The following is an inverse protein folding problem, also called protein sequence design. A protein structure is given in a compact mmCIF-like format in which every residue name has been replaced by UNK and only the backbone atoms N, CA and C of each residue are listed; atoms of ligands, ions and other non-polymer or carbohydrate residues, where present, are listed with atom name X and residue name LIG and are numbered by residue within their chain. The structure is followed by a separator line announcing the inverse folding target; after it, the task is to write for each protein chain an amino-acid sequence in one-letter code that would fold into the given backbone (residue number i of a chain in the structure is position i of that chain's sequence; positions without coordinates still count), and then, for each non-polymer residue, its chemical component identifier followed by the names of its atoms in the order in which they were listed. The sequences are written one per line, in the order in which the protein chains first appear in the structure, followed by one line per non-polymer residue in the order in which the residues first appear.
data_IF_626332295561
#
_entry.id   IF_626332295561
#
_cell.length_a   1.000
_cell.length_b   1.000
_cell.length_c   1.000
_cell.angle_alpha   90.00
_cell.angle_beta   90.00
_cell.angle_gamma   90.00
#
_symmetry.space_group_name_H-M   'P 1'
#
loop_
_entity.id
_entity.type
_entity.pdbx_description
1 polymer ?
#
# COMPACT_ATOMS: atom_id res chain seq x y z
N UNK A 1 39.18 13.26 25.64
CA UNK A 1 38.90 12.94 24.59
C UNK A 1 38.64 11.23 24.95
N UNK A 2 37.26 11.01 25.31
CA UNK A 2 36.48 9.61 25.01
C UNK A 2 34.98 9.18 25.70
N UNK A 3 33.90 10.26 25.67
CA UNK A 3 33.07 10.31 25.92
C UNK A 3 31.59 10.11 24.53
N UNK A 4 32.35 10.54 23.44
CA UNK A 4 31.57 11.01 22.34
C UNK A 4 31.50 9.73 22.05
N UNK A 5 32.33 8.29 21.52
CA UNK A 5 32.26 7.28 20.66
C UNK A 5 31.44 6.64 21.55
N UNK A 6 31.08 6.10 22.79
CA UNK A 6 29.77 5.45 23.10
C UNK A 6 28.68 5.57 22.87
N UNK A 7 28.16 7.06 22.66
CA UNK A 7 26.44 7.47 22.61
C UNK A 7 26.91 6.84 21.03
N UNK A 8 27.62 7.54 20.57
CA UNK A 8 27.41 6.80 18.95
C UNK A 8 27.90 5.85 18.51
N UNK A 9 27.89 4.57 19.19
CA UNK A 9 27.60 3.20 18.53
C UNK A 9 26.33 2.35 19.62
N UNK A 10 25.82 3.22 20.80
CA UNK A 10 24.85 2.76 21.40
C UNK A 10 23.62 3.04 20.33
N UNK A 11 23.52 4.08 19.91
CA UNK A 11 22.35 4.56 18.49
C UNK A 11 22.55 3.80 17.86
N UNK A 12 23.22 3.10 17.03
CA UNK A 12 23.93 2.51 15.47
C UNK A 12 23.55 1.22 16.37
N UNK A 13 23.81 0.45 17.62
CA UNK A 13 23.37 -1.16 17.97
C UNK A 13 21.52 -0.62 17.89
N UNK A 14 21.01 0.39 18.58
CA UNK A 14 19.53 -0.14 18.53
C UNK A 14 19.22 0.05 17.49
N UNK A 15 19.34 1.26 16.25
CA UNK A 15 19.15 1.19 14.84
C UNK A 15 19.25 -0.41 13.75
N UNK A 16 20.47 -1.24 14.51
CA UNK A 16 20.69 -2.28 14.22
C UNK A 16 19.51 -3.44 14.74
N UNK A 17 18.88 -3.62 16.00
CA UNK A 17 18.11 -4.20 16.54
C UNK A 17 16.76 -4.18 16.09
N UNK A 18 15.91 -3.23 15.50
CA UNK A 18 15.00 -2.82 14.63
C UNK A 18 15.11 -3.09 13.11
N UNK A 19 14.16 -3.87 12.47
CA UNK A 19 14.28 -4.25 11.21
C UNK A 19 13.83 -2.92 10.48
N UNK A 20 14.98 -2.49 10.27
CA UNK A 20 15.48 -1.15 9.21
C UNK A 20 14.37 -1.68 7.96
N UNK A 21 12.69 -1.63 7.44
CA UNK A 21 11.94 -2.23 6.54
C UNK A 21 12.69 -0.69 5.66
N UNK A 22 13.22 -1.99 4.04
CA UNK A 22 13.69 -1.69 3.13
C UNK A 22 12.87 -0.41 2.31
N UNK A 23 13.65 0.25 1.44
CA UNK A 23 12.53 1.44 1.07
C UNK A 23 11.96 0.50 -0.47
N UNK A 24 11.97 -0.64 -0.61
CA UNK A 24 11.22 -1.91 -1.16
C UNK A 24 10.19 -1.75 -0.60
N UNK A 25 9.80 -2.50 0.53
CA UNK A 25 9.00 -2.81 1.66
C UNK A 25 7.94 -1.95 2.07
N UNK A 26 8.67 -0.64 2.15
CA UNK A 26 8.40 0.55 2.46
C UNK A 26 6.63 1.35 1.05
N UNK A 27 7.82 1.13 0.05
CA UNK A 27 6.64 1.36 -1.24
C UNK A 27 5.77 0.42 -1.20
N UNK A 28 6.03 -0.97 -1.35
CA UNK A 28 5.20 -2.22 -1.50
C UNK A 28 4.16 -2.15 -0.47
N UNK A 29 4.21 -1.66 0.65
CA UNK A 29 3.12 -1.40 1.83
C UNK A 29 2.09 0.17 1.06
N UNK A 30 2.55 1.12 0.93
CA UNK A 30 2.23 2.28 0.64
C UNK A 30 1.81 1.96 -0.68
N UNK A 31 1.50 1.28 -1.80
CA UNK A 31 1.04 0.58 -2.68
C UNK A 31 -0.11 -0.03 -2.53
N UNK A 32 0.02 -1.04 -1.17
CA UNK A 32 -1.10 -1.88 -1.12
C UNK A 32 -1.78 -0.80 0.13
N UNK A 33 -1.80 0.48 0.61
CA UNK A 33 -3.12 1.08 0.75
C UNK A 33 -3.57 2.12 0.05
N UNK A 34 -3.18 2.58 -1.00
CA UNK A 34 -3.45 3.61 -2.10
C UNK A 34 -4.30 2.47 -2.95
N UNK A 35 -4.10 1.79 -3.64
CA UNK A 35 -5.12 0.87 -4.40
C UNK A 35 -6.29 0.54 -3.90
N UNK A 36 -5.94 0.26 -2.65
CA UNK A 36 -7.43 0.20 -1.64
C UNK A 36 -8.04 1.16 -1.59
N UNK A 37 -7.88 2.21 -1.58
CA UNK A 37 -8.28 3.80 -1.49
C UNK A 37 -9.08 4.15 -2.32
N UNK A 38 -10.39 4.75 -2.24
CA UNK A 38 -10.88 5.66 -3.29
C UNK A 38 -10.29 6.54 -3.97
N UNK A 39 -10.16 7.32 -5.28
CA UNK A 39 -9.04 7.91 -6.00
C UNK A 39 -9.63 9.52 -5.12
N UNK A 40 -10.98 9.90 -4.94
CA UNK A 40 -11.29 11.22 -4.26
C UNK A 40 -10.74 11.45 -2.69
N UNK A 41 -10.50 10.09 -2.06
CA UNK A 41 -10.06 10.27 -0.67
C UNK A 41 -8.03 10.72 -0.69
N UNK A 42 -7.70 9.88 -1.62
CA UNK A 42 -6.19 10.55 -1.88
C UNK A 42 -6.32 11.64 -2.14
N UNK A 43 -6.66 12.03 -3.34
CA UNK A 43 -6.68 13.66 -3.59
C UNK A 43 -6.74 14.78 -2.73
N UNK A 44 -8.36 14.25 -2.11
CA UNK A 44 -8.38 15.38 -0.83
C UNK A 44 -7.31 15.31 0.52
N UNK A 45 -6.69 14.54 0.94
CA UNK A 45 -5.60 14.23 1.15
C UNK A 45 -4.43 15.71 1.01
N UNK A 46 -4.13 14.84 -0.60
CA UNK A 46 -3.05 15.56 -1.10
C UNK A 46 -3.43 16.92 -1.09
N UNK A 47 -4.42 17.17 -1.15
CA UNK A 47 -5.18 18.97 -1.83
C UNK A 47 -4.54 19.92 -0.34
N UNK A 48 -4.88 19.17 0.97
CA UNK A 48 -4.16 19.67 2.10
C UNK A 48 -2.44 20.29 2.11
N UNK A 49 -2.22 19.36 1.30
CA UNK A 49 -0.25 19.92 1.59
C UNK A 49 0.42 20.48 0.10
N UNK A 50 1.40 20.85 0.67
CA UNK A 50 2.25 22.14 -0.61
C UNK A 50 3.01 20.64 -1.45
N UNK A 51 2.71 20.06 -2.80
CA UNK A 51 3.48 19.34 -3.17
C UNK A 51 4.35 19.93 -3.79
N UNK A 52 5.73 19.21 -4.28
CA UNK A 52 6.77 20.12 -4.93
C UNK A 52 5.97 19.67 -6.91
N UNK A 53 7.27 20.42 -7.45
CA UNK A 53 6.27 20.19 -8.99
C UNK A 53 6.59 18.48 -9.54
N UNK A 54 5.84 18.21 -10.07
CA UNK A 54 6.26 17.31 -10.84
C UNK A 54 5.61 16.65 -12.65
N UNK A 55 6.18 15.76 -13.07
CA UNK A 55 5.95 15.59 -14.39
C UNK A 55 5.36 14.05 -14.83
N UNK A 56 4.99 14.21 -15.50
CA UNK A 56 4.56 12.84 -16.37
C UNK A 56 5.31 12.19 -17.33
N UNK A 57 6.22 11.60 -16.95
CA UNK A 57 6.67 10.21 -17.39
C UNK A 57 6.10 9.21 -18.89
N UNK A 58 4.83 8.94 -18.11
CA UNK A 58 4.32 8.32 -18.64
C UNK A 58 2.55 8.76 -18.16
N UNK A 59 1.62 9.36 -19.03
CA UNK A 59 0.66 9.37 -19.18
C UNK A 59 -0.38 8.39 -18.71
N UNK A 60 -1.20 8.43 -17.64
CA UNK A 60 -2.20 7.60 -17.29
C UNK A 60 -2.69 6.69 -18.32
N UNK A 61 -2.71 5.26 -18.64
CA UNK A 61 -3.30 4.51 -19.85
C UNK A 61 -3.44 3.48 -19.46
N UNK A 62 -4.92 3.46 -20.06
CA UNK A 62 -5.78 1.96 -19.41
C UNK A 62 -4.75 0.63 -20.78
N UNK A 63 -4.75 -0.34 -19.87
CA UNK A 63 -4.59 -1.84 -20.81
C UNK A 63 -4.91 -3.06 -20.07
N UNK A 64 -4.29 -3.96 -20.65
CA UNK A 64 -5.10 -5.17 -19.74
C UNK A 64 -4.19 -5.95 -19.31
N UNK A 65 -4.03 -6.66 -18.61
CA UNK A 65 -3.37 -7.68 -17.86
C UNK A 65 -4.01 -8.99 -17.55
N UNK A 66 -3.26 -10.42 -17.91
CA UNK A 66 -3.74 -11.29 -17.90
C UNK A 66 -3.80 -11.75 -16.14
N UNK A 67 -5.02 -12.24 -16.04
CA UNK A 67 -5.33 -12.91 -14.95
C UNK A 67 -4.87 -14.32 -14.58
N UNK A 68 -4.25 -14.99 -14.03
CA UNK A 68 -3.82 -16.25 -13.71
C UNK A 68 -4.47 -16.98 -12.34
N UNK A 69 -5.41 -17.82 -12.51
CA UNK A 69 -5.91 -18.88 -11.53
C UNK A 69 -4.89 -19.76 -11.43
N UNK A 70 -5.35 -20.81 -10.34
CA UNK A 70 -4.56 -21.70 -9.69
C UNK A 70 -5.70 -23.10 -9.69
N UNK A 71 -5.25 -24.07 -10.23
CA UNK A 71 -6.47 -25.55 -9.94
C UNK A 71 -6.48 -25.93 -8.79
N UNK A 72 -7.76 -25.95 -8.03
CA UNK A 72 -8.38 -26.48 -6.81
C UNK A 72 -7.62 -25.69 -6.15
N UNK A 73 -6.98 -24.38 -6.27
CA UNK A 73 -6.40 -23.07 -5.16
C UNK A 73 -4.87 -23.13 -4.92
N UNK A 74 -4.61 -24.50 -5.27
CA UNK A 74 -2.84 -24.50 -4.65
C UNK A 74 -2.33 -24.82 -5.92
N UNK A 75 -2.50 -25.87 -7.01
CA UNK A 75 -2.88 -26.56 -8.17
C UNK A 75 -1.61 -25.55 -9.18
N UNK A 76 -1.79 -26.29 -10.18
CA UNK A 76 -0.99 -25.26 -11.05
C UNK A 76 -1.52 -24.27 -11.75
N UNK A 77 -0.44 -23.37 -12.14
CA UNK A 77 -1.30 -21.96 -12.52
C UNK A 77 -2.11 -22.24 -14.32
N UNK A 78 -2.88 -21.56 -14.32
CA UNK A 78 -3.64 -21.48 -15.47
C UNK A 78 -4.12 -20.20 -15.93
N UNK A 79 -4.18 -19.22 -17.00
CA UNK A 79 -4.55 -18.22 -17.92
C UNK A 79 -6.37 -18.20 -17.46
N UNK A 80 -6.99 -17.71 -16.06
CA UNK A 80 -7.88 -17.04 -16.16
C UNK A 80 -9.07 -16.29 -17.19
N UNK A 81 -8.20 -15.01 -17.46
CA UNK A 81 -8.50 -13.79 -18.42
C UNK A 81 -8.01 -13.13 -18.25
N UNK A 82 -8.64 -11.89 -18.66
CA UNK A 82 -7.67 -10.28 -19.09
C UNK A 82 -8.64 -9.77 -17.53
N UNK A 83 -8.09 -8.77 -17.14
CA UNK A 83 -8.76 -7.71 -16.14
C UNK A 83 -7.71 -6.07 -16.60
N UNK A 84 -8.42 -5.63 -16.91
CA UNK A 84 -8.10 -3.82 -17.34
C UNK A 84 -7.12 -3.28 -16.21
N UNK A 85 -6.37 -2.96 -16.40
CA UNK A 85 -5.27 -2.17 -15.30
C UNK A 85 -4.85 -0.58 -15.73
N UNK A 86 -5.29 0.23 -15.12
CA UNK A 86 -4.63 1.37 -15.57
C UNK A 86 -3.25 1.50 -15.16
N UNK A 87 -2.11 2.16 -15.71
CA UNK A 87 -0.67 2.48 -15.04
C UNK A 87 -0.78 3.89 -15.89
N UNK A 88 0.62 4.58 -14.47
CA UNK A 88 0.67 5.79 -14.66
C UNK A 88 2.84 5.87 -13.95
N UNK A 89 3.16 7.04 -14.80
CA UNK A 89 4.61 7.20 -13.76
C UNK A 89 4.53 8.55 -14.16
N UNK A 90 5.50 9.14 -12.46
CA UNK A 90 5.41 10.72 -12.37
C UNK A 90 6.95 10.40 -11.92
N UNK A 91 7.39 11.73 -12.52
CA UNK A 91 9.14 12.34 -11.81
C UNK A 91 9.06 13.59 -11.36
N UNK A 92 9.32 13.48 -9.91
CA UNK A 92 9.60 14.79 -9.00
C UNK A 92 10.70 15.78 -10.08
N UNK A 93 10.36 17.21 -9.76
CA UNK A 93 11.50 18.07 -9.73
C UNK A 93 13.21 17.82 -9.46
N UNK A 94 12.81 17.03 -8.10
CA UNK A 94 14.32 16.03 -7.44
C UNK A 94 14.72 15.34 -8.05
N UNK A 95 14.23 14.56 -9.01
CA UNK A 95 14.43 13.51 -9.72
C UNK A 95 13.54 11.78 -9.68
N UNK A 96 12.98 11.82 -8.01
CA UNK A 96 12.58 10.48 -7.91
C UNK A 96 11.06 10.35 -8.77
N UNK A 97 11.39 9.00 -9.28
CA UNK A 97 10.26 8.69 -9.72
C UNK A 97 9.19 7.28 -9.56
N UNK A 98 8.01 7.67 -9.28
CA UNK A 98 7.31 7.23 -9.02
C UNK A 98 6.16 5.99 -10.29
N UNK A 99 5.54 5.29 -9.55
CA UNK A 99 4.67 4.31 -10.32
C UNK A 99 3.35 4.09 -9.49
N UNK A 100 2.36 3.90 -10.66
CA UNK A 100 0.95 3.83 -9.66
C UNK A 100 0.05 2.90 -11.22
N UNK A 101 -0.20 1.68 -10.18
CA UNK A 101 -1.25 0.38 -10.96
C UNK A 101 -2.07 0.22 -10.59
N UNK A 102 -3.58 0.27 -11.34
CA UNK A 102 -4.77 -0.43 -10.09
C UNK A 102 -5.55 -1.00 -11.62
N UNK A 103 -6.47 -1.95 -10.68
CA UNK A 103 -7.11 -2.90 -11.45
C UNK A 103 -8.48 -1.74 -11.90
N UNK A 104 -8.61 -1.98 -13.07
CA UNK A 104 -9.84 -0.93 -13.84
C UNK A 104 -9.19 0.03 -14.92
N UNK A 105 -10.12 1.33 -14.83
CA UNK A 105 -9.87 1.92 -15.49
C UNK A 105 -9.56 4.02 -15.15
N UNK A 106 -9.80 4.01 -13.98
CA UNK A 106 -9.09 4.93 -13.18
C UNK A 106 -8.20 6.04 -13.52
N UNK A 107 -7.44 6.36 -14.26
CA UNK A 107 -6.22 7.25 -14.58
C UNK A 107 -6.27 8.52 -13.48
N UNK A 108 -7.09 9.04 -12.63
CA UNK A 108 -6.76 9.91 -11.83
C UNK A 108 -6.19 9.08 -10.68
N UNK A 109 -6.69 8.21 -10.67
CA UNK A 109 -6.07 7.33 -9.10
C UNK A 109 -4.39 6.37 -9.49
N UNK A 110 -4.67 5.82 -11.11
CA UNK A 110 -3.22 5.47 -11.35
C UNK A 110 -2.24 6.86 -10.81
N UNK A 111 -2.59 8.18 -11.45
CA UNK A 111 -1.89 9.27 -11.11
C UNK A 111 -1.21 9.63 -9.58
N UNK A 112 -1.88 9.64 -9.06
CA UNK A 112 -2.37 10.05 -7.53
C UNK A 112 -1.70 8.93 -6.85
N UNK A 113 -1.39 7.53 -7.44
CA UNK A 113 -0.35 6.55 -6.43
C UNK A 113 0.88 6.71 -7.18
N UNK A 114 1.09 6.87 -8.51
CA UNK A 114 2.01 7.44 -8.61
C UNK A 114 3.25 8.62 -8.27
N UNK A 115 1.86 9.60 -8.25
CA UNK A 115 2.61 10.66 -7.28
C UNK A 115 3.48 10.42 -5.91
N UNK A 116 2.15 9.58 -5.15
CA UNK A 116 2.80 9.19 -3.75
C UNK A 116 3.94 8.40 -3.41
N UNK A 117 3.77 7.35 -4.84
CA UNK A 117 5.21 6.55 -4.73
C UNK A 117 6.53 7.58 -4.77
N UNK A 118 6.36 8.65 -5.52
CA UNK A 118 7.45 9.23 -5.73
C UNK A 118 7.88 9.94 -4.41
N UNK A 119 7.07 10.39 -3.90
CA UNK A 119 7.18 11.45 -2.77
C UNK A 119 7.58 10.45 -1.32
N UNK A 120 7.07 9.80 -0.88
CA UNK A 120 7.32 8.85 -0.30
C UNK A 120 9.30 8.27 -0.20
N UNK A 121 9.69 8.19 -1.46
CA UNK A 121 10.76 8.30 -1.34
C UNK A 121 12.07 9.42 -1.27
N UNK A 122 11.33 10.58 -1.29
CA UNK A 122 12.40 11.85 -0.57
C UNK A 122 12.11 12.10 0.91
N UNK A 123 13.01 12.80 1.72
CA UNK A 123 13.48 12.65 2.92
C UNK A 123 12.34 13.80 3.61
N UNK A 124 12.36 14.53 2.40
CA UNK A 124 11.35 15.64 3.04
C UNK A 124 9.60 16.01 2.35
N UNK A 125 8.94 14.26 2.11
CA UNK A 125 7.92 14.21 1.74
C UNK A 125 7.52 12.83 2.88
N UNK A 126 8.23 11.98 2.97
CA UNK A 126 7.98 11.02 3.40
C UNK A 126 7.04 10.55 4.62
N UNK A 127 7.61 11.33 5.82
CA UNK A 127 6.79 11.03 6.93
C UNK A 127 5.13 12.07 6.54
N UNK A 128 5.57 13.08 5.57
CA UNK A 128 4.41 14.05 5.42
C UNK A 128 3.27 12.93 4.86
N UNK A 129 3.75 12.27 3.77
CA UNK A 129 2.58 11.50 2.98
C UNK A 129 2.39 10.49 4.09
N UNK A 130 3.18 9.55 4.94
CA UNK A 130 2.89 8.91 5.62
C UNK A 130 1.86 9.08 6.90
N UNK A 131 1.73 10.32 7.31
CA UNK A 131 1.31 11.59 8.67
C UNK A 131 -0.25 11.59 7.93
N UNK A 132 -0.34 12.36 7.18
CA UNK A 132 -1.56 13.01 6.05
C UNK A 132 -2.81 12.14 4.85
N UNK A 133 -1.81 10.73 4.38
CA UNK A 133 -2.05 10.51 3.39
C UNK A 133 -2.28 8.89 4.17
N UNK A 134 -0.93 8.60 4.05
CA UNK A 134 -0.90 6.64 3.97
C UNK A 134 -1.74 6.12 5.15
N UNK A 135 -1.22 6.78 6.69
CA UNK A 135 -1.93 6.19 7.71
C UNK A 135 -3.37 6.59 8.16
N UNK A 136 -3.52 7.72 7.66
CA UNK A 136 -5.27 7.79 8.01
C UNK A 136 -6.14 6.68 6.92
N UNK A 137 -5.51 6.74 5.86
CA UNK A 137 -6.01 5.76 4.84
C UNK A 137 -6.07 4.31 5.58
N UNK A 138 -4.73 4.15 5.93
CA UNK A 138 -5.06 2.44 6.28
C UNK A 138 -6.21 2.37 7.62
N UNK A 139 -5.99 3.24 8.14
CA UNK A 139 -7.29 3.74 9.66
C UNK A 139 -8.40 2.65 9.32
N UNK A 140 -8.92 3.64 8.43
CA UNK A 140 -10.05 3.36 7.57
C UNK A 140 -10.59 2.40 6.85
N UNK A 141 -9.51 1.73 5.98
CA UNK A 141 -9.33 0.23 5.62
C UNK A 141 -9.41 -0.76 6.71
N UNK A 142 -8.42 -0.47 7.76
CA UNK A 142 -8.49 -1.48 8.65
C UNK A 142 -10.29 -1.71 9.04
N UNK A 143 -10.65 -0.58 9.59
CA UNK A 143 -12.00 -0.31 10.19
C UNK A 143 -13.22 -0.48 9.32
N UNK A 144 -13.57 -0.61 8.08
CA UNK A 144 -14.40 -1.04 7.20
C UNK A 144 -13.86 -2.61 7.41
N UNK A 145 -12.70 -3.38 7.14
CA UNK A 145 -12.20 -4.62 7.46
C UNK A 145 -13.04 -5.33 8.48
N UNK A 146 -12.65 -4.93 9.83
CA UNK A 146 -13.46 -5.48 10.88
C UNK A 146 -15.24 -5.28 10.96
N UNK A 147 -15.65 -4.28 9.92
CA UNK A 147 -17.12 -3.92 10.02
C UNK A 147 -17.06 -4.95 9.20
N UNK A 148 -16.61 -5.51 8.44
CA UNK A 148 -17.45 -6.60 7.11
C UNK A 148 -17.01 -8.01 7.64
N UNK A 149 -15.75 -7.71 8.45
CA UNK A 149 -15.96 -9.56 9.15
C UNK A 149 -16.51 -9.35 10.55
N UNK A 150 -17.45 -8.62 10.87
CA UNK A 150 -18.09 -8.79 11.92
C UNK A 150 -19.85 -9.28 11.53
N UNK A 151 -20.06 -8.43 10.09
CA UNK A 151 -21.09 -8.81 9.40
C UNK A 151 -20.87 -10.26 8.79
N UNK A 152 -20.20 -10.97 8.41
CA UNK A 152 -19.68 -11.82 7.60
C UNK A 152 -19.85 -13.13 9.33
N UNK A 153 -19.20 -12.65 10.48
CA UNK A 153 -19.38 -14.29 11.62
C UNK A 153 -20.43 -13.88 11.58
N UNK A 154 -21.64 -13.37 11.51
CA UNK A 154 -23.02 -12.85 12.23
C UNK A 154 -23.53 -13.78 11.07
N UNK A 155 -22.85 -14.89 10.03
CA UNK A 155 -23.81 -15.49 8.85
C UNK A 155 -22.89 -16.70 9.01
N UNK A 156 -21.96 -17.31 10.21
CA UNK A 156 -21.38 -18.40 10.41
C UNK A 156 -22.13 -19.24 10.87
N UNK A 157 -22.32 -20.57 10.07
CA UNK A 157 -23.31 -21.52 11.04
C UNK A 157 -21.69 -22.30 11.93
N UNK A 158 -22.47 -22.52 13.09
CA UNK A 158 -21.42 -23.31 14.28
C UNK A 158 -22.12 -24.56 14.48
N UNK A 159 -21.45 -25.72 13.69
CA UNK A 159 -21.91 -27.19 14.09
C UNK A 159 -20.91 -27.54 15.25
N UNK A 160 -21.80 -28.03 16.51
CA UNK A 160 -21.41 -28.90 17.52
C UNK A 160 -21.89 -29.73 17.95
N UNK A 161 -21.11 -30.94 18.18
CA UNK A 161 -21.40 -32.38 17.85
C UNK A 161 -21.39 -32.67 19.59
N UNK A 162 -22.32 -32.58 19.93
CA UNK A 162 -22.74 -32.73 21.49
C UNK A 162 -21.80 -34.17 22.10
N UNK A 163 -20.81 -34.51 22.92
CA UNK A 163 -20.52 -35.99 23.33
C UNK A 163 -20.97 -35.39 24.54
N UNK A 164 -21.96 -37.19 24.53
CA UNK A 164 -22.26 -37.69 25.48
C UNK A 164 -21.28 -38.14 26.48
N UNK A 165 -20.68 -37.68 28.00
CA UNK A 165 -19.94 -38.54 28.71
C UNK A 165 -20.62 -39.80 29.07
N UNK A 166 -20.49 -40.53 28.59
CA UNK A 166 -19.98 -41.98 29.32
C UNK A 166 -19.09 -41.74 30.57
N UNK A 167 -19.79 -42.69 31.61
CA UNK A 167 -18.89 -42.44 32.84
C UNK A 167 -18.22 -43.15 33.18
#
# INVERSE_FOLDING_TARGET
MKLSNITYNFRQTIAKMMPTETIQQTRQAAMAVLVHAAADDIAARLSDLELPASMALREPENGLVMVRGRIGGDGSAFNLGEATVTRAAVRLASGECGFGYTLGRDRDKARLIALCDALIQTADYAATIEANVLAPLRAEQAAERQRKAEQTAATKVDFYTLVRGEG
#
